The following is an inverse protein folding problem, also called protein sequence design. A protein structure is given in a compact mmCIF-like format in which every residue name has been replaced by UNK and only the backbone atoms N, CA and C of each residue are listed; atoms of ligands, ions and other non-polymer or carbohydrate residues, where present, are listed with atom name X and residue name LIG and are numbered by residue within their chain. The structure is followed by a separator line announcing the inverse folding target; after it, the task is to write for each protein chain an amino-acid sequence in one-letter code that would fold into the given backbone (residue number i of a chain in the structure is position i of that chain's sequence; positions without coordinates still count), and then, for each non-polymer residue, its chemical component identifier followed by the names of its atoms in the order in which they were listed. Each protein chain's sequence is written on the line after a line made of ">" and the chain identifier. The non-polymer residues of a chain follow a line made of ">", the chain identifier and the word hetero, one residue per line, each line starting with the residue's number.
data_IF_171972781297
#
_entry.id   IF_171972781297
#
_cell.length_a   1.000
_cell.length_b   1.000
_cell.length_c   1.000
_cell.angle_alpha   90.00
_cell.angle_beta   90.00
_cell.angle_gamma   90.00
#
_symmetry.space_group_name_H-M   'P 1'
#
loop_
_entity.id
_entity.type
_entity.pdbx_description
1 polymer ?
#
# COMPACT_ATOMS: atom_id res chain seq x y z
N UNK A 1 21.26 5.64 -17.24
CA UNK A 1 19.96 5.69 -16.88
C UNK A 1 19.66 6.38 -15.63
N UNK A 2 18.95 7.77 -15.18
CA UNK A 2 18.37 7.77 -14.20
C UNK A 2 18.02 6.86 -13.17
N UNK A 3 18.37 6.61 -12.23
CA UNK A 3 18.08 6.09 -11.07
C UNK A 3 16.41 6.41 -11.23
N UNK A 4 15.30 5.41 -11.26
CA UNK A 4 13.61 5.63 -11.01
C UNK A 4 13.92 6.06 -9.32
N UNK A 5 12.93 7.38 -9.68
CA UNK A 5 12.98 7.72 -7.65
C UNK A 5 12.39 6.32 -6.98
N UNK A 6 12.17 6.13 -5.81
CA UNK A 6 11.51 4.72 -5.23
C UNK A 6 11.27 5.31 -3.91
N UNK A 7 9.96 4.77 -2.98
CA UNK A 7 9.82 4.96 -1.87
C UNK A 7 10.13 3.22 -1.15
N UNK A 8 10.44 3.24 -0.22
CA UNK A 8 10.47 1.76 1.19
C UNK A 8 9.89 2.60 1.73
N UNK A 9 8.89 1.27 2.29
CA UNK A 9 8.03 1.78 3.41
C UNK A 9 8.32 0.54 3.84
N UNK A 10 8.66 0.60 5.23
CA UNK A 10 9.46 0.00 6.30
C UNK A 10 7.99 -0.20 7.50
N UNK A 11 8.13 -1.40 8.16
CA UNK A 11 7.62 -1.63 9.10
C UNK A 11 8.13 -1.00 10.38
N UNK A 12 7.31 0.07 10.75
CA UNK A 12 7.23 0.78 11.75
C UNK A 12 6.48 0.48 13.02
N UNK A 13 6.90 0.10 14.39
CA UNK A 13 6.63 -0.21 15.17
C UNK A 13 5.09 0.86 15.81
N UNK A 14 3.95 0.26 16.24
CA UNK A 14 3.23 1.39 15.99
C UNK A 14 3.27 2.66 16.88
N UNK A 15 4.07 2.83 17.61
CA UNK A 15 4.92 4.07 18.35
C UNK A 15 5.07 5.14 17.41
N UNK A 16 5.78 4.47 16.13
CA UNK A 16 6.54 5.63 14.90
C UNK A 16 5.45 6.41 14.07
N UNK A 17 4.62 5.43 13.62
CA UNK A 17 3.28 6.01 12.93
C UNK A 17 2.62 7.61 13.20
N UNK A 18 2.82 7.43 14.34
CA UNK A 18 1.83 8.49 15.08
C UNK A 18 2.88 10.28 15.08
N UNK A 19 4.57 9.73 15.40
CA UNK A 19 5.40 11.07 15.18
C UNK A 19 5.71 11.14 13.70
N UNK A 20 5.71 10.58 12.83
CA UNK A 20 5.85 10.84 11.03
C UNK A 20 4.51 11.72 10.83
N UNK A 21 3.26 12.24 11.54
CA UNK A 21 2.24 13.03 11.08
C UNK A 21 2.69 14.02 11.84
N UNK A 22 3.29 14.17 12.83
CA UNK A 22 3.72 15.63 13.66
C UNK A 22 5.06 16.38 12.66
N UNK A 23 5.76 15.40 12.24
CA UNK A 23 6.82 15.90 11.22
C UNK A 23 6.43 17.19 9.99
N UNK A 24 4.87 16.58 9.66
CA UNK A 24 4.59 16.95 8.40
C UNK A 24 3.27 18.05 8.57
N UNK A 25 2.62 18.33 10.07
CA UNK A 25 2.45 18.89 10.67
C UNK A 25 3.15 20.65 10.94
N UNK A 26 3.81 20.10 11.96
CA UNK A 26 5.22 21.12 11.70
C UNK A 26 5.91 22.14 10.56
N UNK A 27 6.05 21.24 9.29
CA UNK A 27 6.19 21.88 8.33
C UNK A 27 5.10 23.05 7.83
N UNK A 28 3.91 22.60 8.18
CA UNK A 28 2.72 23.72 7.41
C UNK A 28 1.99 24.51 8.14
N UNK A 29 2.53 24.50 9.18
CA UNK A 29 1.81 25.67 10.28
C UNK A 29 2.62 26.32 11.05
N UNK A 30 3.94 26.60 10.89
CA UNK A 30 5.00 27.57 11.35
C UNK A 30 4.45 28.20 12.84
N UNK A 31 5.17 27.07 14.16
CA UNK A 31 5.56 27.69 15.50
C UNK A 31 4.10 27.76 15.97
N UNK A 32 3.74 26.65 16.57
CA UNK A 32 2.88 27.13 18.16
C UNK A 32 3.42 26.19 19.12
N UNK A 33 4.07 27.39 20.01
CA UNK A 33 4.82 26.49 21.22
C UNK A 33 3.62 25.72 22.59
N UNK A 34 3.92 24.47 22.27
CA UNK A 34 3.58 23.42 23.40
C UNK A 34 3.34 22.39 23.20
N UNK A 35 5.11 21.76 23.74
CA UNK A 35 5.48 20.37 23.46
C UNK A 35 4.29 20.12 24.65
N UNK A 36 3.16 19.11 24.67
CA UNK A 36 2.84 18.12 25.36
C UNK A 36 3.62 16.50 24.44
N UNK A 37 4.37 15.92 25.58
CA UNK A 37 4.89 14.60 26.04
C UNK A 37 3.27 14.02 25.51
N UNK A 38 3.62 12.89 24.20
CA UNK A 38 2.48 12.22 24.21
C UNK A 38 2.30 11.18 25.02
N UNK A 39 1.09 11.23 25.34
CA UNK A 39 0.22 10.70 26.48
C UNK A 39 0.68 9.50 26.16
N UNK A 40 1.03 8.01 26.59
CA UNK A 40 0.99 7.02 27.00
C UNK A 40 -0.42 6.73 26.81
N UNK A 41 -0.44 5.57 25.36
CA UNK A 41 -1.75 5.19 24.74
C UNK A 41 -1.93 3.98 26.65
N UNK A 42 -3.53 3.92 26.94
CA UNK A 42 -3.72 3.31 27.82
C UNK A 42 -3.72 2.08 27.18
N UNK A 43 -3.44 0.92 28.04
CA UNK A 43 -2.60 -0.57 28.13
C UNK A 43 -3.88 -1.34 27.59
N UNK A 44 -4.85 -1.10 27.42
CA UNK A 44 -6.24 -1.67 26.91
C UNK A 44 -7.01 -0.97 25.98
N UNK A 45 -6.31 -0.65 25.01
CA UNK A 45 -6.34 0.11 23.55
C UNK A 45 -6.16 -1.32 22.69
N UNK A 46 -7.72 -1.84 22.42
CA UNK A 46 -7.80 -2.67 21.08
C UNK A 46 -6.39 -2.51 20.10
N UNK A 47 -6.14 -3.56 19.95
CA UNK A 47 -4.70 -3.57 18.61
C UNK A 47 -5.36 -3.91 17.51
N UNK A 48 -4.51 -3.27 16.61
CA UNK A 48 -5.18 -3.13 15.42
C UNK A 48 -5.29 -4.78 14.59
N UNK A 49 -6.93 -4.87 14.80
CA UNK A 49 -6.86 -6.39 14.12
C UNK A 49 -6.79 -6.56 12.55
N UNK A 50 -5.17 -7.04 12.78
CA UNK A 50 -4.84 -7.46 11.04
C UNK A 50 -6.09 -8.52 10.28
N UNK A 51 -5.88 -8.26 9.34
CA UNK A 51 -6.63 -8.88 8.31
C UNK A 51 -5.83 -10.67 8.36
N UNK A 52 -6.80 -11.72 8.42
CA UNK A 52 -6.16 -12.99 8.98
C UNK A 52 -5.31 -12.91 7.83
N UNK A 53 -3.83 -13.72 7.80
CA UNK A 53 -3.27 -14.62 6.70
C UNK A 53 -3.90 -14.99 5.49
N UNK A 54 -4.83 -16.17 5.79
CA UNK A 54 -5.72 -16.91 4.96
C UNK A 54 -6.49 -15.64 4.67
N UNK A 55 -6.53 -14.62 4.34
CA UNK A 55 -7.69 -14.52 4.16
C UNK A 55 -7.17 -12.27 3.19
N UNK A 56 -6.03 -12.33 3.43
CA UNK A 56 -5.23 -11.43 3.09
C UNK A 56 -5.95 -10.47 1.73
N UNK A 57 -5.72 -11.22 0.53
CA UNK A 57 -6.76 -10.62 -0.72
C UNK A 57 -8.01 -10.30 -0.68
N UNK A 58 -8.95 -10.60 0.27
CA UNK A 58 -10.31 -10.10 0.20
C UNK A 58 -10.59 -9.33 0.88
N UNK A 59 -9.55 -8.62 1.75
CA UNK A 59 -9.49 -6.97 1.87
C UNK A 59 -9.10 -6.47 0.99
N UNK A 60 -9.29 -4.50 0.81
CA UNK A 60 -8.38 -3.63 0.26
C UNK A 60 -8.84 -2.40 0.82
N UNK A 61 -8.09 -1.37 0.39
CA UNK A 61 -8.53 0.16 0.75
C UNK A 61 -9.69 0.19 -0.05
N UNK A 62 -10.38 1.01 0.37
CA UNK A 62 -10.84 2.43 -0.22
C UNK A 62 -10.92 3.27 -1.38
N UNK A 63 -11.51 3.14 -2.63
CA UNK A 63 -10.71 3.90 -3.69
C UNK A 63 -10.85 5.29 -3.63
N UNK A 64 -9.63 6.22 -3.50
CA UNK A 64 -9.48 7.36 -3.83
C UNK A 64 -10.10 7.81 -5.02
N UNK A 65 -11.56 8.93 -4.91
CA UNK A 65 -12.12 9.54 -5.64
C UNK A 65 -10.93 10.97 -6.44
N UNK A 66 -9.78 10.76 -6.68
CA UNK A 66 -9.00 12.31 -7.56
C UNK A 66 -9.61 13.28 -7.95
N UNK A 67 -10.80 12.66 -8.66
CA UNK A 67 -11.25 14.36 -9.38
C UNK A 67 -12.38 14.68 -8.07
N UNK A 68 -12.76 14.06 -6.95
CA UNK A 68 -13.35 14.63 -5.83
C UNK A 68 -12.63 15.49 -4.80
N UNK A 69 -11.24 14.72 -4.94
CA UNK A 69 -9.94 15.64 -3.98
C UNK A 69 -9.95 16.82 -4.61
N UNK A 70 -10.33 16.77 -6.02
CA UNK A 70 -9.49 17.98 -6.91
C UNK A 70 -10.49 19.22 -6.25
N UNK A 71 -11.38 18.78 -6.78
CA UNK A 71 -12.73 19.82 -6.86
C UNK A 71 -13.53 20.11 -5.33
N UNK A 72 -13.44 19.59 -4.56
CA UNK A 72 -13.95 19.76 -3.41
C UNK A 72 -12.96 19.66 -1.88
N UNK A 73 -13.05 20.73 -0.86
CA UNK A 73 -12.08 20.90 0.28
C UNK A 73 -12.15 20.28 0.94
N UNK A 74 -14.14 19.20 1.22
CA UNK A 74 -13.87 18.50 1.98
C UNK A 74 -14.52 16.81 1.65
N UNK A 75 -14.54 16.20 2.33
CA UNK A 75 -14.79 15.06 2.11
C UNK A 75 -16.28 14.68 1.79
N UNK A 76 -16.87 13.92 0.55
CA UNK A 76 -18.68 14.64 -0.10
C UNK A 76 -19.23 13.46 1.19
N UNK A 77 -18.32 12.26 1.67
CA UNK A 77 -19.27 10.95 2.23
C UNK A 77 -18.75 10.95 3.70
N UNK A 78 -18.57 11.91 4.12
CA UNK A 78 -18.02 11.93 5.43
C UNK A 78 -17.20 10.45 6.51
N UNK A 79 -16.55 9.66 5.54
CA UNK A 79 -16.34 8.72 5.64
C UNK A 79 -14.74 8.67 5.60
N UNK A 80 -14.29 9.39 4.39
CA UNK A 80 -12.73 9.98 4.79
C UNK A 80 -11.75 10.41 5.71
N UNK A 81 -10.71 10.15 6.18
CA UNK A 81 -10.31 10.99 7.74
C UNK A 81 -10.46 12.28 6.82
N UNK A 82 -10.40 13.53 7.77
CA UNK A 82 -10.05 14.94 7.50
C UNK A 82 -8.41 15.04 6.78
N UNK A 83 -7.86 14.64 7.82
CA UNK A 83 -6.43 14.88 7.36
C UNK A 83 -6.11 13.89 5.83
N UNK A 84 -6.47 12.50 5.84
CA UNK A 84 -6.28 11.72 4.67
C UNK A 84 -6.91 12.92 3.69
N UNK A 85 -8.21 13.47 3.45
CA UNK A 85 -8.52 13.96 2.36
C UNK A 85 -8.07 15.17 1.95
N UNK A 86 -7.06 15.97 2.79
CA UNK A 86 -6.42 17.27 2.94
C UNK A 86 -4.97 16.71 2.32
N UNK A 87 -4.51 15.30 2.39
CA UNK A 87 -3.48 14.98 1.95
C UNK A 87 -4.07 15.08 0.25
N UNK A 88 -4.98 14.22 0.10
CA UNK A 88 -5.70 14.11 -1.57
C UNK A 88 -5.31 15.29 -2.42
N UNK A 89 -6.31 16.37 -1.02
CA UNK A 89 -6.83 17.17 -1.94
C UNK A 89 -5.23 18.06 -2.82
N UNK A 90 -4.39 18.20 -1.38
CA UNK A 90 -3.10 18.76 -1.80
C UNK A 90 -2.89 18.07 -3.19
N UNK A 91 -2.49 16.95 -3.83
CA UNK A 91 -1.56 16.20 -4.60
C UNK A 91 -2.66 16.10 -5.92
N UNK A 92 -4.14 16.20 -5.77
CA UNK A 92 -5.17 15.73 -6.91
C UNK A 92 -4.70 16.23 -7.89
N UNK A 93 -4.19 17.60 -8.11
CA UNK A 93 -3.51 18.19 -9.33
C UNK A 93 -2.56 17.18 -10.31
N UNK A 94 -1.83 16.97 -9.54
CA UNK A 94 -0.45 16.39 -10.14
C UNK A 94 -0.60 14.89 -10.18
N UNK A 95 -1.30 14.33 -9.49
CA UNK A 95 -1.88 12.80 -9.60
C UNK A 95 -2.27 12.90 -10.59
N UNK A 96 -3.67 13.56 -10.88
CA UNK A 96 -4.01 13.96 -12.31
C UNK A 96 -3.58 14.18 -13.51
N UNK A 97 -2.46 14.74 -13.17
CA UNK A 97 -1.43 15.24 -14.33
C UNK A 97 -0.60 13.75 -14.71
N UNK A 98 -0.42 12.68 -14.40
CA UNK A 98 0.27 11.58 -14.09
C UNK A 98 1.59 11.92 -13.67
N UNK A 99 2.45 13.07 -12.57
CA UNK A 99 3.07 13.34 -12.19
C UNK A 99 3.73 11.99 -11.03
N UNK A 100 4.57 11.54 -11.43
CA UNK A 100 5.27 10.24 -10.28
C UNK A 100 6.01 10.42 -9.48
N UNK A 101 6.58 11.79 -8.88
CA UNK A 101 6.99 12.31 -8.22
C UNK A 101 5.81 12.26 -6.91
N UNK A 102 4.70 12.83 -7.40
CA UNK A 102 3.64 12.78 -6.63
C UNK A 102 2.98 11.62 -5.96
N UNK A 103 2.59 10.74 -7.33
CA UNK A 103 2.69 9.77 -6.54
C UNK A 103 3.46 8.53 -5.61
N UNK A 104 4.98 9.09 -5.28
CA UNK A 104 5.12 8.49 -4.41
C UNK A 104 5.50 9.24 -2.97
N UNK A 105 5.12 10.77 -3.27
CA UNK A 105 4.88 11.31 -2.34
C UNK A 105 3.23 11.07 -1.56
N UNK A 106 2.36 10.85 -2.14
CA UNK A 106 1.25 10.29 -1.75
C UNK A 106 1.17 8.68 -1.02
N UNK A 107 1.77 7.55 -1.54
CA UNK A 107 2.49 6.37 -1.00
C UNK A 107 3.07 6.89 -0.25
N UNK A 108 4.22 7.36 0.35
CA UNK A 108 4.76 7.52 1.37
C UNK A 108 4.13 8.21 2.39
N UNK A 109 3.33 9.16 2.14
CA UNK A 109 2.28 9.80 2.87
C UNK A 109 0.83 9.33 3.83
N UNK A 110 0.48 7.87 3.05
CA UNK A 110 -0.97 7.10 3.01
C UNK A 110 -0.52 6.10 3.47
N UNK A 111 0.68 5.63 3.37
CA UNK A 111 1.00 4.55 3.72
C UNK A 111 0.06 3.37 3.35
N UNK A 112 -0.33 3.04 2.11
CA UNK A 112 -1.41 1.99 1.74
C UNK A 112 -1.04 0.54 2.17
N UNK A 113 -0.59 0.00 2.39
CA UNK A 113 -0.06 -0.99 3.21
C UNK A 113 1.07 -0.98 4.34
N UNK A 114 0.29 -0.20 4.92
CA UNK A 114 0.58 -0.35 6.82
C UNK A 114 0.00 -1.28 7.40
N UNK A 115 -0.76 -2.05 7.18
CA UNK A 115 -1.83 -3.09 7.52
C UNK A 115 -1.12 -4.41 7.12
N UNK A 116 -0.23 -4.24 6.44
CA UNK A 116 0.45 -5.73 5.59
C UNK A 116 2.19 -5.70 6.46
N UNK A 117 2.93 -4.70 6.96
CA UNK A 117 3.55 -4.65 8.03
C UNK A 117 3.90 -6.25 8.90
N UNK A 118 2.66 -6.38 9.32
CA UNK A 118 2.27 -7.78 10.17
C UNK A 118 3.14 -8.89 8.45
N UNK A 119 3.09 -9.13 7.75
CA UNK A 119 3.15 -9.97 6.53
C UNK A 119 4.44 -9.93 6.34
N UNK A 120 4.94 -8.80 6.16
CA UNK A 120 6.23 -8.51 5.18
C UNK A 120 7.17 -8.06 5.79
N UNK A 121 8.33 -7.62 5.58
CA UNK A 121 9.71 -7.11 6.26
C UNK A 121 9.62 -5.35 5.31
N UNK A 122 9.42 -5.46 4.10
CA UNK A 122 9.47 -4.05 3.67
C UNK A 122 8.48 -4.48 2.49
N UNK A 123 8.53 -3.11 1.82
CA UNK A 123 8.02 -2.71 0.48
C UNK A 123 8.87 -1.41 -0.52
N UNK A 124 9.35 -1.71 -1.62
CA UNK A 124 9.97 -0.85 -2.02
C UNK A 124 9.11 -0.67 -3.62
N UNK A 125 8.66 0.47 -3.29
CA UNK A 125 7.44 1.38 -4.57
C UNK A 125 8.33 1.81 -5.07
N UNK A 126 8.36 2.03 -6.77
CA UNK A 126 8.66 2.36 -7.68
C UNK A 126 7.53 2.65 -8.69
N UNK A 127 7.44 4.21 -9.64
CA UNK A 127 6.86 4.78 -10.79
C UNK A 127 7.57 4.81 -11.98
N UNK A 128 7.50 4.01 -12.71
CA UNK A 128 8.38 4.25 -14.05
C UNK A 128 7.77 5.06 -14.88
N UNK A 129 6.53 5.04 -14.98
CA UNK A 129 5.69 5.92 -15.76
C UNK A 129 4.22 6.04 -15.07
N UNK A 130 3.49 7.10 -15.59
CA UNK A 130 2.08 7.61 -15.16
C UNK A 130 1.00 6.84 -14.86
N UNK A 131 1.07 5.33 -15.53
CA UNK A 131 0.64 4.22 -15.83
C UNK A 131 0.65 2.72 -15.39
N UNK A 132 2.53 2.82 -14.75
CA UNK A 132 2.27 1.78 -14.03
C UNK A 132 3.12 2.00 -12.47
N UNK A 133 3.16 1.04 -11.86
CA UNK A 133 3.68 0.83 -10.79
C UNK A 133 4.66 -0.31 -10.04
N UNK A 134 5.79 -0.34 -9.84
CA UNK A 134 6.80 -1.75 -9.81
C UNK A 134 6.84 -1.49 -8.21
N UNK A 135 6.08 -2.75 -7.21
CA UNK A 135 6.08 -3.32 -6.10
C UNK A 135 6.84 -4.47 -5.13
N UNK A 136 8.04 -4.09 -5.31
CA UNK A 136 8.98 -5.66 -4.38
C UNK A 136 9.12 -5.75 -3.04
N UNK A 137 8.50 -6.10 -2.69
CA UNK A 137 7.70 -6.79 -1.32
C UNK A 137 8.88 -8.18 -0.95
N UNK A 138 9.63 -7.72 0.59
CA UNK A 138 10.42 -8.25 1.01
C UNK A 138 9.34 -9.48 2.08
N UNK A 139 9.67 -10.58 1.36
CA UNK A 139 9.08 -11.24 2.49
C UNK A 139 9.24 -11.95 3.47
N UNK A 140 8.64 -12.27 5.16
CA UNK A 140 9.25 -13.15 6.38
C UNK A 140 9.23 -14.53 5.97
N UNK A 141 10.72 -14.90 6.29
CA UNK A 141 11.09 -16.38 6.32
C UNK A 141 9.63 -17.35 6.83
N UNK A 142 9.33 -16.81 7.92
CA UNK A 142 8.45 -17.80 8.82
C UNK A 142 7.36 -18.24 7.99
N UNK A 143 6.76 -17.41 6.80
CA UNK A 143 5.73 -18.12 5.84
C UNK A 143 6.08 -18.60 4.78
N UNK A 144 7.24 -18.81 4.78
CA UNK A 144 8.07 -19.75 3.77
C UNK A 144 8.37 -21.16 4.16
N UNK A 145 8.27 -21.47 4.97
CA UNK A 145 8.38 -22.08 6.69
C UNK A 145 7.24 -23.16 6.31
N UNK A 146 6.10 -22.82 5.62
CA UNK A 146 4.70 -23.77 5.68
C UNK A 146 4.89 -24.74 4.42
N UNK A 147 4.21 -25.55 4.66
CA UNK A 147 3.97 -26.22 2.91
C UNK A 147 4.00 -25.71 1.91
N UNK A 148 4.55 -26.13 1.04
CA UNK A 148 4.64 -25.32 -0.35
C UNK A 148 3.66 -24.86 -0.68
N UNK A 149 2.24 -25.33 -0.53
CA UNK A 149 1.17 -25.12 -0.90
C UNK A 149 0.42 -23.76 -0.20
N UNK A 150 0.87 -23.80 1.00
CA UNK A 150 0.96 -22.42 1.99
C UNK A 150 1.54 -21.50 1.39
N UNK A 151 2.67 -21.71 1.10
CA UNK A 151 4.04 -20.71 1.46
C UNK A 151 3.53 -19.78 -0.40
N UNK A 152 3.08 -20.69 -1.54
CA UNK A 152 2.52 -20.14 -2.37
C UNK A 152 1.15 -19.14 -2.30
N UNK A 153 -0.10 -19.82 -1.65
CA UNK A 153 -0.73 -19.09 -1.13
C UNK A 153 -0.90 -17.62 -0.17
N UNK A 154 0.17 -17.92 0.75
CA UNK A 154 0.77 -16.64 0.81
C UNK A 154 1.06 -15.33 -0.05
N UNK A 155 2.40 -16.00 -0.80
CA UNK A 155 2.83 -14.90 -1.89
C UNK A 155 2.23 -14.29 -2.90
N UNK A 156 0.57 -15.34 -3.67
CA UNK A 156 -0.19 -14.51 -4.56
C UNK A 156 -1.01 -14.15 -3.55
N UNK A 157 -1.54 -14.33 -1.97
CA UNK A 157 -2.15 -13.64 -1.42
C UNK A 157 -2.22 -11.81 -1.30
N UNK A 158 -0.74 -12.18 -0.81
CA UNK A 158 0.36 -10.78 -0.68
C UNK A 158 0.09 -9.77 -2.02
N UNK A 159 0.63 -10.19 -2.97
CA UNK A 159 0.71 -9.96 -4.45
C UNK A 159 -0.41 -9.23 -4.40
N UNK A 160 -1.96 -9.83 -4.70
CA UNK A 160 -2.92 -9.38 -5.01
C UNK A 160 -3.29 -8.47 -4.11
N UNK A 161 -3.27 -8.30 -2.79
CA UNK A 161 -3.60 -7.43 -1.99
C UNK A 161 -2.44 -6.35 -2.15
N UNK A 162 -1.04 -6.34 -2.30
CA UNK A 162 -0.67 -5.23 -2.40
C UNK A 162 -1.11 -4.13 -3.61
N UNK A 163 -1.24 -5.20 -4.99
CA UNK A 163 -1.94 -4.50 -6.29
C UNK A 163 -3.27 -3.85 -6.06
N UNK A 164 -3.85 -4.24 -4.95
CA UNK A 164 -5.94 -3.73 -4.85
C UNK A 164 -5.49 -2.58 -4.12
N UNK A 165 -4.78 -2.50 -3.10
CA UNK A 165 -3.88 -1.54 -2.59
C UNK A 165 -3.46 -0.23 -3.22
N UNK A 166 -2.71 -0.37 -4.17
CA UNK A 166 -2.11 0.56 -4.60
C UNK A 166 -3.18 1.02 -6.23
N UNK A 167 -3.97 0.14 -6.35
CA UNK A 167 -4.90 0.37 -7.36
C UNK A 167 -6.04 1.32 -6.86
N UNK A 168 -6.20 1.04 -5.64
CA UNK A 168 -7.02 2.11 -4.82
C UNK A 168 -6.38 3.48 -4.74
N UNK A 169 -5.57 3.11 -4.41
CA UNK A 169 -5.01 4.27 -4.18
C UNK A 169 -4.78 5.35 -5.24
N UNK A 170 -4.20 5.26 -6.50
CA UNK A 170 -3.87 5.71 -7.33
C UNK A 170 -4.43 5.41 -8.83
N UNK A 171 -4.10 6.11 -9.94
CA UNK A 171 -5.05 6.14 -11.37
C UNK A 171 -4.05 5.57 -11.98
N UNK A 172 -3.14 4.33 -11.82
CA UNK A 172 -2.55 4.23 -12.91
C UNK A 172 -3.13 2.43 -12.92
N UNK A 173 -3.00 2.13 -14.11
CA UNK A 173 -3.31 0.90 -14.97
C UNK A 173 -2.77 -0.56 -14.61
N UNK A 174 -1.80 -0.30 -14.41
CA UNK A 174 -0.86 -1.68 -14.00
C UNK A 174 -0.01 -1.91 -12.70
N UNK A 175 0.60 -2.61 -12.28
CA UNK A 175 0.95 -2.73 -10.96
C UNK A 175 1.98 -4.29 -11.01
N UNK A 176 3.18 -3.70 -11.53
CA UNK A 176 3.99 -4.83 -11.24
C UNK A 176 4.63 -5.42 -9.67
N UNK A 177 4.38 -6.72 -9.34
CA UNK A 177 4.39 -7.06 -7.93
C UNK A 177 5.63 -7.75 -7.93
N UNK A 178 6.58 -8.10 -6.79
CA UNK A 178 7.70 -8.87 -6.93
C UNK A 178 8.24 -9.49 -5.67
N UNK A 179 7.73 -10.40 -5.41
CA UNK A 179 8.27 -11.08 -3.60
C UNK A 179 8.87 -11.76 -3.74
N UNK A 180 9.73 -10.95 -2.71
CA UNK A 180 11.22 -11.59 -2.65
C UNK A 180 11.51 -11.96 -1.38
N UNK A 181 12.36 -12.93 -1.23
CA UNK A 181 13.14 -12.87 -0.20
C UNK A 181 14.84 -12.68 -0.45
N UNK A 182 15.64 -11.75 0.17
CA UNK A 182 16.36 -10.87 -0.22
C UNK A 182 16.99 -10.78 -1.63
N UNK A 183 17.95 -11.38 -2.38
CA UNK A 183 18.08 -11.19 -3.94
C UNK A 183 16.64 -12.14 -4.34
N UNK A 184 16.52 -12.88 -4.06
CA UNK A 184 15.86 -14.33 -5.23
C UNK A 184 13.87 -13.82 -5.20
N UNK A 185 13.79 -13.73 -6.37
CA UNK A 185 12.43 -13.35 -6.38
C UNK A 185 11.48 -14.92 -6.42
N UNK A 186 10.43 -14.62 -5.10
CA UNK A 186 10.09 -15.90 -5.42
C UNK A 186 8.44 -16.15 -6.15
N UNK A 187 7.69 -14.91 -6.58
CA UNK A 187 6.99 -14.46 -7.43
C UNK A 187 7.13 -13.29 -8.08
N UNK A 188 6.64 -13.39 -9.11
CA UNK A 188 6.57 -12.23 -10.02
C UNK A 188 4.95 -11.98 -10.90
N UNK A 189 4.56 -10.66 -10.63
CA UNK A 189 3.09 -10.97 -11.59
C UNK A 189 2.68 -9.36 -11.67
N UNK A 190 2.24 -9.58 -12.62
CA UNK A 190 1.70 -8.45 -13.28
C UNK A 190 -0.20 -7.99 -13.21
N UNK A 191 -0.22 -6.84 -12.68
CA UNK A 191 -1.52 -7.39 -12.69
C UNK A 191 -2.30 -5.37 -13.45
N UNK A 192 -3.23 -6.11 -14.13
CA UNK A 192 -3.85 -4.93 -15.14
C UNK A 192 -4.94 -4.45 -14.18
N UNK A 193 -5.60 -3.42 -14.23
CA UNK A 193 -7.08 -2.96 -13.20
C UNK A 193 -7.99 -3.08 -13.78
N UNK A 194 -7.84 -2.93 -15.14
CA UNK A 194 -9.22 -3.50 -15.58
C UNK A 194 -9.95 -4.84 -15.46
N UNK A 195 -8.61 -5.53 -15.48
CA UNK A 195 -8.58 -7.50 -14.91
C UNK A 195 -9.24 -7.50 -13.93
N UNK A 196 -8.47 -7.08 -12.64
CA UNK A 196 -8.69 -7.20 -11.05
C UNK A 196 -9.83 -6.21 -10.75
N UNK A 197 -10.52 -5.68 -11.68
CA UNK A 197 -12.16 -4.60 -11.41
C UNK A 197 -13.55 -5.53 -11.87
N UNK A 198 -13.08 -7.11 -12.83
CA UNK A 198 -13.95 -8.05 -13.10
C UNK A 198 -13.98 -9.29 -11.96
N UNK A 199 -13.11 -9.43 -10.89
CA UNK A 199 -12.89 -10.06 -10.08
C UNK A 199 -13.88 -9.83 -8.96
N UNK A 200 -14.18 -11.33 -8.55
CA UNK A 200 -14.79 -11.36 -6.87
C UNK A 200 -14.20 -11.72 -6.12
N UNK A 201 -12.92 -11.36 -5.39
CA UNK A 201 -12.18 -11.88 -4.50
C UNK A 201 -12.65 -12.67 -3.04
N UNK A 202 -13.80 -12.08 -2.69
CA UNK A 202 -13.96 -13.19 -1.60
C UNK A 202 -14.01 -14.60 -1.99
N UNK A 203 -14.35 -14.89 -3.34
CA UNK A 203 -14.55 -16.21 -4.31
C UNK A 203 -13.32 -16.96 -4.38
N UNK A 204 -11.80 -16.24 -4.83
CA UNK A 204 -11.09 -16.40 -6.05
C UNK A 204 -10.06 -17.52 -5.05
N UNK A 205 -8.95 -18.31 -5.37
CA UNK A 205 -8.16 -18.99 -5.28
C UNK A 205 -6.97 -17.82 -5.88
N UNK A 206 -5.96 -17.12 -4.79
CA UNK A 206 -5.11 -16.45 -5.33
C UNK A 206 -3.98 -16.89 -6.11
N UNK A 207 -3.91 -18.10 -5.71
CA UNK A 207 -3.14 -18.90 -6.18
C UNK A 207 -3.22 -18.78 -7.94
N UNK A 208 -4.31 -19.41 -8.28
CA UNK A 208 -4.94 -19.44 -9.38
C UNK A 208 -4.90 -18.12 -10.36
N UNK A 209 -4.96 -17.47 -9.79
CA UNK A 209 -5.47 -16.22 -9.79
C UNK A 209 -4.09 -15.15 -10.13
N UNK A 210 -2.83 -15.48 -9.26
CA UNK A 210 -1.86 -14.72 -9.94
C UNK A 210 -1.73 -15.66 -11.15
N UNK A 211 -1.13 -17.07 -11.73
CA UNK A 211 -1.08 -17.74 -12.50
C UNK A 211 -1.80 -16.94 -13.99
N UNK A 212 -3.33 -16.93 -13.95
CA UNK A 212 -4.18 -16.31 -14.76
C UNK A 212 -3.80 -15.13 -15.14
N UNK A 213 -2.92 -14.04 -14.24
CA UNK A 213 -2.63 -13.14 -15.03
C UNK A 213 -1.21 -13.30 -15.52
N UNK A 214 -0.84 -14.47 -15.50
CA UNK A 214 0.62 -14.52 -15.90
C UNK A 214 2.07 -14.46 -14.85
N UNK A 215 1.46 -14.63 -13.49
CA UNK A 215 2.56 -14.77 -12.56
C UNK A 215 3.21 -15.94 -12.75
N UNK A 216 4.29 -15.76 -12.37
CA UNK A 216 5.31 -17.23 -12.19
C UNK A 216 6.06 -17.40 -10.75
N UNK A 217 6.08 -18.34 -10.27
CA UNK A 217 6.79 -18.69 -9.18
C UNK A 217 7.90 -19.23 -9.45
N UNK A 218 9.39 -18.75 -8.69
CA UNK A 218 10.11 -19.49 -8.52
C UNK A 218 10.51 -20.64 -8.31
N UNK A 219 10.99 -21.91 -8.87
CA UNK A 219 11.11 -23.30 -8.02
C UNK A 219 11.76 -23.44 -6.68
#
# INVERSE_FOLDING_TARGET
>A
MPEANKVTLMGRRAGELLAGLSDIVDDLWGESPVSQAPKARPADAPQPEFPPFKQLWKVADETVEWTDALSREQPGDGLTDPADWALYHRYAAQVLAGDTDAYLAVIKAAQPLGDLIAYAASFDIAAPSSETLEAACQVLPRYLDKPGEEARRYLAGMAVRVARDLFALLPVTQVDVSMRQGEKTLLHVRFEKAEMMKVRFAFIDPVVFALQCGGAFAD
#
